data_IF_198263925072
#
_entry.id   IF_198263925072
#
_cell.length_a   1.000
_cell.length_b   1.000
_cell.length_c   1.000
_cell.angle_alpha   90.00
_cell.angle_beta   90.00
_cell.angle_gamma   90.00
#
_symmetry.space_group_name_H-M   'P 1'
#
loop_
_entity.id
_entity.type
_entity.pdbx_description
1 polymer ?
#
# COMPACT_ATOMS: atom_id res chain seq x y z
N UNK A 1 -46.44 39.22 27.76
CA UNK A 1 -46.60 37.79 28.04
C UNK A 1 -45.24 37.56 27.66
N UNK A 2 -44.58 36.81 28.86
CA UNK A 2 -43.37 36.41 28.91
C UNK A 2 -43.52 34.97 28.15
N UNK A 3 -42.54 34.44 27.08
CA UNK A 3 -42.53 33.35 26.55
C UNK A 3 -40.82 32.97 26.75
N UNK A 4 -40.59 32.47 27.92
CA UNK A 4 -39.44 31.91 27.97
C UNK A 4 -39.03 30.48 27.31
N UNK A 5 -37.87 30.30 25.83
CA UNK A 5 -37.64 28.79 26.53
C UNK A 5 -36.22 28.77 25.58
N UNK A 6 -34.84 28.90 26.63
CA UNK A 6 -33.70 28.90 26.39
C UNK A 6 -33.75 27.13 25.71
N UNK A 7 -33.46 27.23 24.35
CA UNK A 7 -33.01 26.07 23.77
C UNK A 7 -31.47 26.47 23.56
N UNK A 8 -30.74 25.49 24.91
CA UNK A 8 -29.29 25.68 24.15
C UNK A 8 -29.20 23.78 24.75
N UNK A 9 -29.04 23.35 23.62
CA UNK A 9 -28.91 22.36 23.56
C UNK A 9 -28.22 21.68 24.87
N UNK A 10 -28.49 21.09 25.77
CA UNK A 10 -27.85 20.15 26.82
C UNK A 10 -26.79 19.43 26.54
N UNK A 11 -25.34 19.81 26.60
CA UNK A 11 -24.46 19.07 26.53
C UNK A 11 -23.96 18.28 25.18
N UNK A 12 -24.41 18.79 23.98
CA UNK A 12 -23.85 18.32 22.88
C UNK A 12 -22.18 17.16 22.58
N UNK A 13 -22.26 16.10 23.20
CA UNK A 13 -21.31 15.85 23.23
C UNK A 13 -20.19 15.99 21.98
N UNK A 14 -19.36 16.79 21.49
CA UNK A 14 -19.12 16.90 20.58
C UNK A 14 -17.84 16.34 20.43
N UNK A 15 -18.07 15.06 20.25
CA UNK A 15 -17.48 14.09 19.46
C UNK A 15 -16.84 14.00 18.25
N UNK A 16 -16.22 15.00 17.39
CA UNK A 16 -15.54 15.51 16.58
C UNK A 16 -14.95 14.33 15.71
N UNK A 17 -14.56 13.77 14.87
CA UNK A 17 -13.64 12.63 15.07
C UNK A 17 -12.48 13.06 13.89
N UNK A 18 -11.18 12.56 14.82
CA UNK A 18 -9.95 12.62 15.05
C UNK A 18 -9.67 12.39 13.14
N UNK A 19 -9.20 12.87 12.42
CA UNK A 19 -8.83 12.78 11.05
C UNK A 19 -7.46 12.74 10.55
N UNK A 20 -6.85 13.50 11.54
CA UNK A 20 -5.09 13.57 10.83
C UNK A 20 -4.81 14.32 12.24
N UNK A 21 -3.47 14.61 12.19
CA UNK A 21 -2.07 15.25 12.54
C UNK A 21 -1.48 16.69 11.78
N UNK A 22 -1.03 17.57 11.86
CA UNK A 22 -0.24 18.65 11.22
C UNK A 22 0.75 18.97 12.19
N UNK A 23 1.82 18.92 12.39
CA UNK A 23 2.76 19.27 13.55
C UNK A 23 2.10 18.89 14.72
N UNK A 24 2.16 19.70 15.55
CA UNK A 24 1.67 19.60 16.93
C UNK A 24 0.39 20.25 17.00
N UNK A 25 -0.56 19.97 16.18
CA UNK A 25 -1.91 20.40 15.92
C UNK A 25 -2.65 19.19 15.35
N UNK A 26 -3.78 18.67 16.34
CA UNK A 26 -4.87 17.45 15.77
C UNK A 26 -5.56 18.27 15.07
N UNK A 27 -6.02 17.38 13.95
CA UNK A 27 -7.17 18.03 13.11
C UNK A 27 -8.55 16.71 13.58
N UNK A 28 -9.89 17.66 13.55
CA UNK A 28 -10.52 17.27 13.98
C UNK A 28 -11.75 17.77 13.02
N UNK A 29 -12.40 16.49 12.39
CA UNK A 29 -14.29 17.27 11.38
C UNK A 29 -15.21 16.78 12.66
N UNK A 30 -15.80 18.27 12.46
CA UNK A 30 -16.84 18.37 12.98
C UNK A 30 -18.49 17.83 12.42
N UNK A 31 -19.46 17.34 12.71
CA UNK A 31 -20.22 17.37 12.14
C UNK A 31 -21.21 18.53 12.17
N UNK A 32 -21.63 19.04 11.03
CA UNK A 32 -22.36 20.40 11.17
C UNK A 32 -23.90 20.02 10.54
N UNK A 33 -24.51 21.03 10.46
CA UNK A 33 -26.24 20.81 9.79
C UNK A 33 -25.76 20.85 8.60
N UNK A 34 -26.81 19.98 7.86
CA UNK A 34 -27.27 19.37 6.55
C UNK A 34 -26.03 18.20 6.32
N UNK A 35 -25.48 17.33 7.10
CA UNK A 35 -24.12 16.69 6.57
C UNK A 35 -22.95 17.00 5.90
N UNK A 36 -23.43 18.61 6.22
CA UNK A 36 -21.67 19.35 5.93
C UNK A 36 -20.80 18.84 7.30
N UNK A 37 -19.95 18.55 7.27
CA UNK A 37 -18.57 18.70 8.01
C UNK A 37 -17.42 20.11 8.12
N UNK A 38 -17.35 20.56 9.11
CA UNK A 38 -15.86 21.25 9.32
C UNK A 38 -15.09 21.35 10.43
N UNK A 39 -14.13 21.76 9.56
CA UNK A 39 -12.64 21.08 10.18
C UNK A 39 -12.30 21.81 11.27
N UNK A 40 -11.68 21.80 12.53
CA UNK A 40 -11.10 22.19 13.51
C UNK A 40 -10.10 21.59 13.72
N UNK A 41 -9.05 22.02 14.81
CA UNK A 41 -7.59 22.03 14.88
C UNK A 41 -6.98 22.39 16.35
N UNK A 42 -6.91 21.21 17.17
CA UNK A 42 -6.64 21.82 18.94
C UNK A 42 -4.78 21.59 18.29
N UNK A 43 -4.58 22.54 19.20
CA UNK A 43 -2.60 23.06 18.91
C UNK A 43 -2.30 22.99 19.95
N UNK A 44 -0.71 22.61 20.30
CA UNK A 44 -0.60 22.39 21.82
C UNK A 44 0.47 23.89 22.07
N UNK A 45 0.35 24.34 21.18
CA UNK A 45 0.82 25.75 21.75
C UNK A 45 0.70 26.69 20.56
N UNK A 46 1.06 28.15 20.43
CA UNK A 46 1.02 29.43 19.46
C UNK A 46 1.92 29.15 18.24
N UNK A 47 2.80 28.50 18.77
CA UNK A 47 3.77 28.16 17.74
C UNK A 47 3.01 27.32 16.41
N UNK A 48 2.54 26.26 16.52
CA UNK A 48 2.51 25.28 16.54
C UNK A 48 0.36 25.87 15.17
N UNK A 49 -0.04 26.50 16.19
CA UNK A 49 -1.40 27.31 15.40
C UNK A 49 -1.11 28.59 14.03
N UNK A 50 0.15 28.84 14.75
CA UNK A 50 0.25 30.09 13.84
C UNK A 50 0.73 29.70 12.40
N UNK A 51 2.25 28.54 12.58
CA UNK A 51 2.95 27.46 11.43
C UNK A 51 1.50 26.88 10.93
N UNK A 52 0.38 26.31 11.34
CA UNK A 52 -1.00 25.91 10.52
C UNK A 52 -1.62 26.44 9.92
N UNK A 53 -1.90 27.81 10.72
CA UNK A 53 -2.46 29.07 9.60
C UNK A 53 -1.85 29.44 8.42
N UNK A 54 0.07 29.82 8.47
CA UNK A 54 0.55 29.87 7.90
C UNK A 54 0.69 28.98 6.19
N UNK A 55 0.74 27.41 6.70
CA UNK A 55 0.37 26.86 6.09
C UNK A 55 -0.89 26.83 4.99
N UNK A 56 -1.74 26.89 5.64
CA UNK A 56 -3.55 27.15 5.38
C UNK A 56 -3.55 28.25 4.53
N UNK A 57 -2.97 29.49 5.26
CA UNK A 57 -3.05 30.65 4.03
C UNK A 57 -2.41 30.63 2.72
N UNK A 58 -1.20 30.05 2.65
CA UNK A 58 -0.41 29.94 1.57
C UNK A 58 -0.96 28.52 0.32
N UNK A 59 -1.20 27.94 0.63
CA UNK A 59 -1.52 26.62 -0.15
C UNK A 59 -1.68 25.55 0.33
N UNK A 60 -2.90 24.78 0.56
CA UNK A 60 -2.89 23.27 1.01
C UNK A 60 -3.49 22.71 0.30
N UNK A 61 -2.98 21.46 -0.43
CA UNK A 61 -2.99 20.59 -1.72
C UNK A 61 -3.43 19.16 -0.46
N UNK A 62 -5.38 18.73 -0.51
CA UNK A 62 -5.43 17.42 -0.08
C UNK A 62 -5.54 16.61 -1.42
N UNK A 63 -4.81 15.51 -1.39
CA UNK A 63 -4.34 14.44 -2.20
C UNK A 63 -5.28 13.05 -2.01
N UNK A 64 -6.15 12.33 -2.02
CA UNK A 64 -6.93 11.42 -1.53
C UNK A 64 -6.58 10.39 -3.03
N UNK A 65 -5.43 9.60 -2.62
CA UNK A 65 -4.94 7.99 -3.37
C UNK A 65 -6.00 7.18 -2.68
N UNK A 66 -6.97 6.85 -3.62
CA UNK A 66 -7.78 5.29 -3.34
C UNK A 66 -6.28 4.36 -3.60
N UNK A 67 -6.25 3.62 -2.37
CA UNK A 67 -5.66 2.14 -2.23
C UNK A 67 -6.31 1.10 -2.51
N UNK A 68 -6.73 0.79 -3.59
CA UNK A 68 -6.67 -0.44 -4.76
C UNK A 68 -6.53 -1.53 -3.79
N UNK A 69 -6.62 -2.33 -2.84
CA UNK A 69 -6.48 -3.60 -2.93
C UNK A 69 -6.82 -4.76 -3.44
N UNK A 70 -6.56 -5.10 -4.71
CA UNK A 70 -6.69 -5.80 -5.60
C UNK A 70 -6.51 -7.46 -4.87
N UNK A 71 -7.99 -8.30 -4.83
CA UNK A 71 -7.51 -9.50 -3.67
C UNK A 71 -7.08 -10.20 -4.85
N UNK A 72 -6.18 -11.19 -4.53
CA UNK A 72 -5.34 -12.41 -4.79
C UNK A 72 -5.71 -13.21 -6.24
N UNK A 73 -5.61 -12.55 -7.08
CA UNK A 73 -5.76 -13.81 -8.53
C UNK A 73 -5.87 -14.92 -8.28
N UNK A 74 -6.80 -16.24 -8.27
CA UNK A 74 -6.24 -17.64 -8.11
C UNK A 74 -5.48 -17.76 -8.59
N UNK A 75 -4.28 -18.49 -7.94
CA UNK A 75 -2.90 -19.19 -8.64
C UNK A 75 -3.52 -20.31 -9.44
N UNK A 76 -3.61 -20.15 -10.70
CA UNK A 76 -3.87 -20.82 -11.67
C UNK A 76 -3.34 -21.89 -12.00
N UNK A 77 -1.92 -21.64 -11.41
CA UNK A 77 -0.10 -22.55 -12.04
C UNK A 77 -1.06 -24.14 -12.01
N UNK A 78 -0.70 -24.82 -13.04
CA UNK A 78 -1.29 -25.95 -13.21
C UNK A 78 -0.26 -26.95 -12.29
N UNK A 79 -0.75 -27.84 -11.79
CA UNK A 79 0.36 -28.66 -10.80
C UNK A 79 0.84 -29.81 -11.63
N UNK A 80 2.28 -29.50 -11.09
CA UNK A 80 3.32 -30.40 -12.07
C UNK A 80 2.82 -32.27 -12.22
N UNK A 81 3.03 -32.58 -13.68
CA UNK A 81 2.65 -33.93 -14.03
C UNK A 81 3.53 -35.08 -12.72
N UNK A 82 2.92 -36.11 -11.76
CA UNK A 82 3.44 -37.21 -11.20
C UNK A 82 4.59 -38.02 -11.47
N UNK A 83 5.67 -38.21 -11.02
CA UNK A 83 7.07 -38.30 -11.13
C UNK A 83 6.69 -39.92 -11.52
N UNK A 84 7.96 -40.08 -12.77
CA UNK A 84 7.64 -41.43 -13.64
C UNK A 84 8.68 -42.19 -12.58
N UNK A 85 8.26 -43.48 -12.61
CA UNK A 85 8.90 -44.29 -11.44
C UNK A 85 10.11 -44.50 -11.88
N UNK A 86 11.26 -45.31 -10.85
CA UNK A 86 12.49 -45.37 -11.01
C UNK A 86 13.28 -46.14 -12.16
N UNK A 87 13.82 -45.61 -12.87
CA UNK A 87 14.36 -46.57 -13.69
C UNK A 87 15.41 -47.84 -13.71
N UNK A 88 14.98 -49.02 -13.82
CA UNK A 88 15.40 -49.79 -13.19
C UNK A 88 17.27 -49.93 -13.72
N UNK A 89 18.37 -50.39 -12.62
CA UNK A 89 19.66 -50.65 -12.99
C UNK A 89 19.61 -52.03 -13.84
N UNK A 90 20.15 -51.87 -15.21
CA UNK A 90 21.01 -52.86 -16.42
C UNK A 90 22.15 -52.96 -15.65
N UNK A 91 23.16 -53.57 -15.46
CA UNK A 91 24.22 -54.21 -15.37
C UNK A 91 25.32 -53.44 -16.58
N UNK A 92 26.57 -53.16 -15.95
CA UNK A 92 27.78 -53.05 -16.98
C UNK A 92 28.09 -53.49 -18.25
N UNK A 93 28.05 -53.20 -19.51
CA UNK A 93 28.51 -54.09 -20.56
C UNK A 93 30.32 -53.52 -20.89
N UNK A 94 30.88 -54.19 -20.72
CA UNK A 94 32.06 -54.25 -21.20
C UNK A 94 32.92 -53.64 -22.35
N UNK A 95 33.91 -52.80 -22.24
CA UNK A 95 34.70 -52.44 -23.49
C UNK A 95 34.51 -52.20 -24.72
N UNK A 96 34.49 -50.89 -25.47
CA UNK A 96 34.95 -50.43 -26.76
C UNK A 96 35.80 -49.36 -26.67
N UNK A 97 37.28 -49.93 -27.56
CA UNK A 97 38.08 -48.92 -27.24
C UNK A 97 37.71 -47.96 -28.27
N UNK A 98 38.28 -46.70 -27.83
CA UNK A 98 38.49 -45.68 -28.57
C UNK A 98 39.18 -45.62 -30.19
N UNK A 99 38.14 -44.77 -30.86
CA UNK A 99 39.21 -44.53 -32.45
C UNK A 99 39.46 -43.22 -32.30
N UNK A 100 40.73 -43.04 -32.39
CA UNK A 100 41.82 -42.28 -31.99
C UNK A 100 41.40 -41.09 -32.83
N UNK A 101 41.66 -39.93 -32.43
CA UNK A 101 41.69 -38.25 -32.86
C UNK A 101 42.72 -38.19 -33.76
N UNK A 102 42.35 -37.86 -35.08
CA UNK A 102 43.13 -37.58 -36.54
C UNK A 102 43.29 -36.10 -36.55
N UNK A 103 43.91 -35.90 -36.20
CA UNK A 103 44.22 -34.18 -36.60
C UNK A 103 44.58 -34.08 -38.14
N UNK A 104 44.35 -33.20 -38.80
CA UNK A 104 44.92 -32.88 -40.12
C UNK A 104 44.29 -31.88 -40.11
N UNK A 105 44.67 -30.79 -40.20
CA UNK A 105 45.09 -29.40 -41.43
C UNK A 105 43.92 -28.72 -42.11
N UNK A 106 44.09 -27.57 -41.34
CA UNK A 106 43.48 -26.37 -42.05
C UNK A 106 44.25 -26.15 -43.40
N UNK A 107 43.82 -25.35 -44.03
CA UNK A 107 44.42 -24.25 -44.55
C UNK A 107 43.08 -23.32 -44.83
N UNK A 108 43.33 -21.89 -44.76
CA UNK A 108 42.73 -20.72 -45.32
C UNK A 108 42.86 -20.56 -46.90
N UNK A 109 41.45 -20.40 -47.31
CA UNK A 109 41.48 -19.07 -48.40
C UNK A 109 40.29 -18.27 -48.32
N UNK A 110 40.85 -16.78 -47.95
CA UNK A 110 40.82 -16.40 -49.36
C UNK A 110 39.40 -15.28 -49.09
#
# INVERSE_FOLDING_TARGET
>A
ESKNMTDTPETIEYKGKIIGRIGKCTLISVPGPEGKEHLEATCASKEARDHLAAILEQEAILRVNPKVILEDIPDITPEPPPAAPPIGTNPPMSLQPEPASDTRLNPTES
#
